data_IF_154878570250
#
_entry.id   IF_154878570250
#
_cell.length_a   1.000
_cell.length_b   1.000
_cell.length_c   1.000
_cell.angle_alpha   90.00
_cell.angle_beta   90.00
_cell.angle_gamma   90.00
#
_symmetry.space_group_name_H-M   'P 1'
#
loop_
_entity.id
_entity.type
_entity.pdbx_description
1 polymer ?
#
# COMPACT_ATOMS: atom_id res chain seq x y z
N UNK A 1 -19.92 -70.94 23.17
CA UNK A 1 -21.02 -70.76 22.37
C UNK A 1 -22.08 -69.65 23.02
N UNK A 2 -20.89 -68.45 22.25
CA UNK A 2 -21.60 -66.86 22.41
C UNK A 2 -21.10 -65.95 21.67
N UNK A 3 -20.57 -65.85 20.97
CA UNK A 3 -19.77 -65.01 19.89
C UNK A 3 -20.61 -64.26 19.12
N UNK A 4 -21.74 -63.96 18.44
CA UNK A 4 -22.29 -63.42 17.46
C UNK A 4 -22.30 -62.02 17.44
N UNK A 5 -22.06 -61.31 18.83
CA UNK A 5 -22.79 -60.18 18.98
C UNK A 5 -21.70 -58.83 18.85
N UNK A 6 -20.04 -59.66 19.18
CA UNK A 6 -18.64 -58.52 18.98
C UNK A 6 -18.76 -58.46 17.63
N UNK A 7 -18.86 -59.62 17.14
CA UNK A 7 -18.48 -59.29 15.19
C UNK A 7 -19.12 -58.19 14.34
N UNK A 8 -20.75 -58.34 14.83
CA UNK A 8 -21.63 -57.31 14.68
C UNK A 8 -21.70 -55.82 15.05
N UNK A 9 -21.15 -55.67 16.38
CA UNK A 9 -20.76 -54.41 16.97
C UNK A 9 -19.38 -53.90 15.88
N UNK A 10 -18.57 -54.71 15.49
CA UNK A 10 -17.46 -54.43 14.91
C UNK A 10 -17.53 -54.18 13.63
N UNK A 11 -18.72 -54.53 13.27
CA UNK A 11 -19.33 -54.10 10.84
C UNK A 11 -19.80 -53.09 11.37
N UNK A 12 -21.06 -52.78 12.65
CA UNK A 12 -21.14 -51.46 12.27
C UNK A 12 -20.34 -50.53 12.97
N UNK A 13 -19.84 -50.10 13.47
CA UNK A 13 -18.76 -49.41 13.93
C UNK A 13 -18.29 -49.07 12.45
N UNK A 14 -17.54 -50.01 11.92
CA UNK A 14 -16.79 -49.69 10.79
C UNK A 14 -17.78 -49.13 9.76
N UNK A 15 -18.52 -49.62 9.86
CA UNK A 15 -19.71 -49.21 8.66
C UNK A 15 -19.90 -47.82 9.31
N UNK A 16 -20.01 -47.02 10.03
CA UNK A 16 -20.62 -45.96 10.63
C UNK A 16 -19.42 -44.91 10.24
N UNK A 17 -18.17 -44.98 10.79
CA UNK A 17 -16.74 -44.37 10.38
C UNK A 17 -16.52 -44.55 8.79
N UNK A 18 -16.76 -45.41 7.84
CA UNK A 18 -16.78 -45.11 6.59
C UNK A 18 -17.75 -44.39 6.28
N UNK A 19 -19.26 -44.50 6.80
CA UNK A 19 -20.68 -43.36 6.20
C UNK A 19 -20.36 -42.20 6.91
N UNK A 20 -19.80 -42.04 7.70
CA UNK A 20 -19.15 -40.58 8.14
C UNK A 20 -17.77 -39.92 7.68
N UNK A 21 -16.80 -40.72 7.16
CA UNK A 21 -16.13 -40.15 6.17
C UNK A 21 -16.72 -39.93 4.75
N UNK A 22 -17.34 -40.79 4.20
CA UNK A 22 -18.24 -40.75 3.14
C UNK A 22 -19.19 -39.46 2.98
N UNK A 23 -19.83 -38.81 3.83
CA UNK A 23 -20.50 -37.78 4.20
C UNK A 23 -19.56 -36.23 4.26
N UNK A 24 -18.33 -36.53 5.06
CA UNK A 24 -17.71 -35.61 5.48
C UNK A 24 -16.81 -35.20 3.88
N UNK A 25 -16.81 -36.42 2.67
CA UNK A 25 -16.42 -35.87 1.11
C UNK A 25 -17.25 -35.72 0.33
N UNK A 26 -18.51 -36.03 0.65
CA UNK A 26 -19.73 -35.65 -0.10
C UNK A 26 -19.93 -34.30 0.50
N UNK A 27 -20.10 -33.68 1.74
CA UNK A 27 -20.17 -32.62 1.57
C UNK A 27 -18.68 -31.57 1.64
N UNK A 28 -17.71 -31.81 1.24
CA UNK A 28 -16.62 -30.97 1.08
C UNK A 28 -16.54 -29.97 -0.21
N UNK A 29 -17.69 -30.33 -1.02
CA UNK A 29 -17.92 -29.86 -2.39
C UNK A 29 -19.03 -28.81 -2.11
N UNK A 30 -20.08 -28.29 -0.93
CA UNK A 30 -20.66 -27.94 -0.93
C UNK A 30 -20.73 -26.53 -0.52
N UNK A 31 -19.71 -25.94 -0.24
CA UNK A 31 -19.34 -24.65 0.70
C UNK A 31 -17.95 -23.79 0.43
N UNK A 32 -17.24 -23.58 -0.74
CA UNK A 32 -16.44 -22.80 -0.98
C UNK A 32 -17.38 -22.14 -2.53
N UNK A 33 -18.36 -21.25 -2.55
CA UNK A 33 -18.57 -20.10 -3.36
C UNK A 33 -20.01 -19.50 -2.41
N UNK A 34 -19.18 -18.45 -1.66
CA UNK A 34 -19.50 -17.33 -1.47
C UNK A 34 -18.67 -16.61 -2.59
N UNK A 35 -19.13 -15.65 -3.34
CA UNK A 35 -18.65 -15.01 -4.52
C UNK A 35 -17.00 -14.15 -3.40
N UNK A 36 -16.21 -14.50 -3.27
CA UNK A 36 -14.93 -13.55 -3.03
C UNK A 36 -15.58 -12.88 -3.85
N UNK A 37 -16.14 -11.70 -3.98
CA UNK A 37 -15.66 -10.65 -4.15
C UNK A 37 -13.72 -9.98 -4.15
N UNK A 38 -13.48 -10.58 -4.94
CA UNK A 38 -12.11 -10.25 -5.60
C UNK A 38 -11.74 -8.60 -5.40
N UNK A 39 -11.44 -8.69 -3.90
CA UNK A 39 -10.87 -7.71 -3.59
C UNK A 39 -9.90 -7.10 -4.90
N UNK A 40 -10.31 -6.37 -5.95
CA UNK A 40 -8.99 -6.07 -6.84
C UNK A 40 -8.41 -4.99 -6.04
N UNK A 41 -7.60 -5.69 -5.22
CA UNK A 41 -6.32 -4.48 -4.65
C UNK A 41 -5.49 -4.78 -5.83
N UNK A 42 -6.02 -3.87 -7.14
CA UNK A 42 -5.11 -3.76 -8.35
C UNK A 42 -4.12 -2.29 -7.74
N UNK A 43 -2.59 -3.23 -7.39
CA UNK A 43 -1.31 -2.37 -6.98
C UNK A 43 -1.91 -1.45 -8.30
N UNK A 44 -2.68 -0.21 -7.94
CA UNK A 44 -2.05 0.80 -8.64
C UNK A 44 -0.90 1.53 -8.54
N UNK A 45 -0.74 1.74 -9.73
CA UNK A 45 1.11 2.60 -9.87
C UNK A 45 0.88 3.86 -9.14
N UNK A 46 1.76 4.26 -8.00
CA UNK A 46 1.59 5.60 -7.55
C UNK A 46 1.94 6.28 -8.85
N UNK A 47 0.97 7.58 -8.70
CA UNK A 47 1.13 8.65 -9.16
C UNK A 47 0.83 10.00 -8.46
N UNK A 48 1.75 10.98 -8.81
CA UNK A 48 1.76 12.52 -8.42
C UNK A 48 1.74 13.85 -9.35
N UNK A 49 0.81 14.37 -8.74
CA UNK A 49 0.50 15.36 -9.57
C UNK A 49 0.71 16.82 -8.76
N UNK A 50 1.68 17.74 -9.07
CA UNK A 50 1.76 18.88 -7.96
C UNK A 50 1.22 20.02 -8.37
N UNK A 51 0.66 20.87 -7.31
CA UNK A 51 0.09 22.20 -7.81
C UNK A 51 1.16 23.07 -6.63
N UNK A 52 1.32 24.28 -7.33
CA UNK A 52 2.28 25.24 -6.27
C UNK A 52 1.15 26.45 -6.61
N UNK A 53 1.93 27.10 -5.36
CA UNK A 53 1.47 28.98 -5.24
C UNK A 53 2.60 29.56 -4.81
N UNK A 54 3.40 30.51 -4.87
CA UNK A 54 4.75 31.30 -4.36
C UNK A 54 3.05 32.38 -3.87
N UNK A 55 3.88 32.84 -2.23
CA UNK A 55 3.59 33.79 -1.45
C UNK A 55 4.89 34.53 -0.71
N UNK A 56 4.60 35.79 -1.27
CA UNK A 56 6.20 36.27 -1.00
C UNK A 56 7.69 35.28 -1.35
N UNK A 57 8.09 34.83 -0.53
CA UNK A 57 9.28 33.89 -0.65
C UNK A 57 9.04 32.43 0.10
N UNK A 58 7.75 32.28 0.02
CA UNK A 58 7.31 31.00 0.41
C UNK A 58 6.50 30.49 -0.81
N UNK A 59 7.05 29.03 -0.96
CA UNK A 59 6.20 27.83 -1.70
C UNK A 59 5.30 27.01 -1.10
N UNK A 60 3.98 27.23 -1.41
CA UNK A 60 2.94 26.11 -1.08
C UNK A 60 2.56 25.34 -2.37
N UNK A 61 3.29 24.22 -1.68
CA UNK A 61 2.89 23.03 -2.23
C UNK A 61 1.45 21.95 -1.92
N UNK A 62 0.79 21.62 -2.60
CA UNK A 62 -0.26 20.86 -3.20
C UNK A 62 0.00 19.52 -3.63
N UNK A 63 0.32 18.39 -2.85
CA UNK A 63 0.68 16.70 -3.41
C UNK A 63 -0.98 16.30 -3.76
N UNK A 64 -1.07 15.69 -5.12
CA UNK A 64 -2.20 15.30 -5.51
C UNK A 64 -1.80 14.00 -6.08
N UNK A 65 -1.86 12.61 -4.64
CA UNK A 65 -1.41 11.84 -5.18
C UNK A 65 -2.31 10.36 -5.16
N UNK A 66 -2.12 9.17 -6.13
CA UNK A 66 -2.96 8.07 -5.79
C UNK A 66 -2.29 6.72 -5.88
N UNK A 67 -2.83 5.60 -5.71
CA UNK A 67 -2.19 4.51 -4.97
C UNK A 67 -1.20 4.88 -4.07
N UNK A 68 -0.79 5.80 -3.33
CA UNK A 68 -0.02 6.16 -2.31
C UNK A 68 -0.37 6.45 -0.96
N UNK A 69 0.12 5.70 0.10
CA UNK A 69 -0.12 6.51 1.47
C UNK A 69 1.06 7.07 1.69
N UNK A 70 1.03 8.45 2.65
CA UNK A 70 2.12 8.54 3.49
C UNK A 70 2.19 7.96 4.49
N UNK A 71 3.67 7.91 4.58
CA UNK A 71 3.66 6.70 6.66
C UNK A 71 4.80 7.42 6.80
N UNK A 72 4.82 7.95 8.26
CA UNK A 72 6.13 8.63 8.79
C UNK A 72 6.39 7.53 9.61
N UNK A 73 5.59 6.91 9.89
CA UNK A 73 6.00 5.41 11.53
C UNK A 73 6.55 4.63 10.54
N UNK A 74 6.61 4.67 9.57
CA UNK A 74 7.67 2.95 8.44
C UNK A 74 8.43 3.64 7.70
N UNK A 75 9.21 5.26 8.08
CA UNK A 75 10.33 5.85 7.50
C UNK A 75 11.35 5.27 8.04
N UNK A 76 12.45 4.54 6.85
CA UNK A 76 13.33 3.37 7.40
C UNK A 76 13.64 2.40 7.46
N UNK A 77 11.99 1.72 7.37
CA UNK A 77 11.37 0.49 7.77
C UNK A 77 11.82 -0.32 5.97
N UNK A 78 11.50 -1.82 6.21
CA UNK A 78 10.86 -2.40 4.65
C UNK A 78 10.10 -1.78 3.85
N UNK A 79 9.82 -1.84 2.59
CA UNK A 79 8.84 -1.12 1.55
C UNK A 79 7.82 -2.16 1.71
N UNK A 80 6.59 -1.31 2.01
CA UNK A 80 5.40 -1.91 1.65
C UNK A 80 4.66 -1.02 0.45
N UNK A 81 4.01 -1.80 -0.44
CA UNK A 81 3.70 -1.12 -1.37
C UNK A 81 2.76 0.22 -1.24
N UNK A 82 2.53 0.94 -2.19
CA UNK A 82 2.06 2.18 -2.48
C UNK A 82 2.20 3.01 -0.82
N UNK A 83 3.44 2.84 -0.21
CA UNK A 83 3.61 3.05 1.33
C UNK A 83 4.95 4.14 1.05
N UNK A 84 5.15 5.32 1.51
CA UNK A 84 6.32 5.81 1.89
C UNK A 84 6.26 7.80 2.00
N UNK A 85 7.04 7.94 1.27
CA UNK A 85 6.96 9.87 1.76
C UNK A 85 7.61 10.44 0.72
N UNK A 86 7.50 11.92 0.80
CA UNK A 86 8.38 12.75 -0.45
C UNK A 86 9.45 13.02 -0.46
N UNK A 87 10.46 13.13 -1.28
CA UNK A 87 11.96 13.80 -1.17
C UNK A 87 11.31 15.20 -1.71
N UNK A 88 11.63 16.24 -1.28
CA UNK A 88 11.71 17.85 -1.88
C UNK A 88 12.95 17.89 -2.17
N UNK A 89 13.38 18.33 -3.51
CA UNK A 89 14.91 19.04 -3.55
C UNK A 89 14.23 20.71 -4.42
N UNK A 90 15.55 21.51 -4.00
CA UNK A 90 15.73 22.58 -4.16
C UNK A 90 17.20 23.02 -4.99
N UNK A 91 16.97 22.84 -6.08
CA UNK A 91 18.18 23.22 -7.41
C UNK A 91 19.15 22.20 -6.83
N UNK A 92 18.83 20.95 -7.43
CA UNK A 92 19.70 19.37 -6.90
C UNK A 92 19.80 19.42 -5.40
N UNK A 93 19.24 19.98 -4.42
CA UNK A 93 19.50 19.33 -2.95
C UNK A 93 18.61 19.09 -1.90
N UNK A 94 18.35 18.28 -1.41
CA UNK A 94 17.62 17.65 -0.71
C UNK A 94 17.04 18.72 0.52
N UNK A 95 15.93 19.14 0.31
CA UNK A 95 15.74 20.01 1.24
C UNK A 95 14.81 19.95 2.44
N UNK A 96 13.66 18.87 2.06
CA UNK A 96 12.89 18.37 3.23
C UNK A 96 12.57 16.79 2.58
N UNK A 97 11.51 16.32 3.67
CA UNK A 97 10.83 15.07 3.52
C UNK A 97 9.63 15.28 3.84
N UNK A 98 8.38 15.36 3.19
CA UNK A 98 7.12 15.47 3.49
C UNK A 98 6.31 14.32 3.28
N UNK A 99 5.74 14.05 4.67
CA UNK A 99 4.82 13.00 4.73
C UNK A 99 2.85 13.09 4.90
N UNK A 100 2.54 14.41 4.44
CA UNK A 100 1.36 15.00 3.99
C UNK A 100 1.26 15.70 2.44
N UNK A 101 -0.29 15.48 2.39
CA UNK A 101 -0.44 16.48 0.87
C UNK A 101 -0.20 17.70 1.13
N UNK A 102 0.02 18.15 1.74
CA UNK A 102 0.53 20.02 1.78
C UNK A 102 1.70 19.96 2.67
N UNK A 103 2.80 21.12 1.87
CA UNK A 103 3.60 21.24 2.61
C UNK A 103 4.26 23.06 1.72
N UNK A 104 4.64 23.47 2.76
CA UNK A 104 5.31 25.13 3.06
C UNK A 104 6.68 24.69 2.94
N UNK A 105 7.42 25.49 1.95
CA UNK A 105 9.26 25.58 1.85
C UNK A 105 9.38 27.26 2.26
N UNK A 106 10.00 27.54 2.99
CA UNK A 106 9.69 29.25 3.28
C UNK A 106 11.21 29.34 3.29
N UNK A 107 11.01 30.98 2.87
CA UNK A 107 12.25 31.57 2.93
C UNK A 107 13.54 31.11 1.65
N UNK A 108 12.65 31.04 0.37
CA UNK A 108 13.28 30.84 -0.80
C UNK A 108 14.04 32.18 -1.28
N UNK A 109 15.53 32.04 -1.69
CA UNK A 109 16.23 33.17 -1.85
C UNK A 109 15.47 33.69 -3.26
N UNK A 110 15.32 34.75 -3.48
CA UNK A 110 15.02 35.67 -4.49
C UNK A 110 15.65 35.11 -5.80
N UNK A 111 15.13 34.49 -6.91
CA UNK A 111 15.49 34.16 -8.52
C UNK A 111 14.79 32.80 -9.10
N UNK A 112 15.17 32.35 -9.97
CA UNK A 112 15.28 31.21 -10.88
C UNK A 112 15.46 29.74 -9.71
N UNK A 113 15.14 28.97 -9.85
CA UNK A 113 14.95 27.74 -9.01
C UNK A 113 14.42 26.92 -9.74
N UNK A 114 14.55 25.55 -9.38
CA UNK A 114 14.56 24.19 -10.01
C UNK A 114 14.13 23.62 -8.51
N UNK A 115 12.59 23.21 -9.05
CA UNK A 115 12.05 22.25 -7.49
C UNK A 115 11.90 21.08 -8.18
N UNK A 116 12.19 20.03 -7.37
CA UNK A 116 11.93 18.24 -7.70
C UNK A 116 11.03 17.69 -6.81
N UNK A 117 10.30 17.20 -7.02
CA UNK A 117 8.66 16.63 -6.37
C UNK A 117 9.22 15.16 -6.37
N UNK A 118 9.21 13.97 -5.66
CA UNK A 118 9.47 12.79 -5.92
C UNK A 118 9.20 12.08 -4.61
N UNK A 119 8.32 10.75 -5.04
CA UNK A 119 7.92 9.73 -4.02
C UNK A 119 9.13 9.00 -4.10
N UNK A 120 8.86 8.43 -2.69
CA UNK A 120 10.23 7.65 -1.96
C UNK A 120 9.10 6.40 -1.38
N UNK A 121 9.80 5.79 -1.35
CA UNK A 121 9.86 4.07 -0.72
C UNK A 121 10.40 4.77 1.02
N UNK A 122 9.28 3.54 1.75
CA UNK A 122 9.62 4.31 3.27
C UNK A 122 11.29 3.88 3.12
N UNK A 123 12.04 3.05 2.63
CA UNK A 123 13.39 2.79 2.61
C UNK A 123 14.33 3.85 2.29
N UNK A 124 13.54 5.22 1.87
CA UNK A 124 14.16 6.03 0.80
C UNK A 124 14.68 5.72 -0.15
N UNK A 125 14.27 4.35 -0.97
CA UNK A 125 14.40 4.58 -2.76
C UNK A 125 13.35 4.97 -3.57
N UNK A 126 13.76 5.36 -4.46
CA UNK A 126 13.15 6.12 -5.59
C UNK A 126 11.88 5.47 -6.19
N UNK A 127 10.39 5.75 -5.81
CA UNK A 127 9.53 4.88 -6.57
C UNK A 127 9.51 5.48 -8.62
N UNK A 128 10.05 6.09 -8.55
CA UNK A 128 10.68 6.86 -10.28
C UNK A 128 9.48 7.74 -10.87
N UNK A 129 8.67 8.37 -9.66
CA UNK A 129 7.76 8.93 -9.82
C UNK A 129 7.84 10.56 -9.37
N UNK A 130 8.28 11.31 -10.11
CA UNK A 130 8.46 12.61 -9.90
C UNK A 130 7.35 14.08 -11.11
N UNK A 131 7.93 15.13 -10.29
CA UNK A 131 7.32 16.15 -10.89
C UNK A 131 8.29 17.70 -10.65
N UNK A 132 9.00 17.89 -11.69
CA UNK A 132 9.67 19.16 -11.80
C UNK A 132 9.25 20.54 -12.38
N UNK A 133 9.75 21.25 -11.32
CA UNK A 133 8.67 22.58 -11.45
C UNK A 133 9.81 23.68 -11.25
N UNK A 134 9.67 24.59 -12.38
CA UNK A 134 10.87 26.31 -12.56
C UNK A 134 9.74 27.43 -12.01
N UNK A 135 10.47 27.79 -10.52
CA UNK A 135 9.69 28.65 -9.98
C UNK A 135 10.91 30.26 -9.94
N UNK A 136 10.15 31.56 -10.04
CA UNK A 136 10.89 32.31 -9.97
C UNK A 136 10.18 33.41 -8.66
N UNK A 137 11.08 33.74 -7.81
CA UNK A 137 11.11 34.48 -6.68
C UNK A 137 11.02 35.58 -6.72
N UNK A 138 10.46 36.59 -6.73
CA UNK A 138 10.15 37.74 -6.32
C UNK A 138 11.53 38.08 -5.65
N UNK A 139 12.32 39.76 -5.97
CA UNK A 139 12.56 40.02 -4.97
C UNK A 139 11.53 40.64 -3.54
#
# INVERSE_FOLDING_TARGET
MKAPQLITRLLILIGVAACIELFVYANRDANTQAPVEAVHDQHRLPTLNVSHTLKQDDLHLKLNVTGFTFSLENMGKDNRYGEGHVHLYLDGKKVAKIFEPQYVLKDIPPGRHEVVVELAHNNHESYGVQQKLQIDVKP
#
